data_IF_600793519876
#
_entry.id   IF_600793519876
#
_cell.length_a   1.000
_cell.length_b   1.000
_cell.length_c   1.000
_cell.angle_alpha   90.00
_cell.angle_beta   90.00
_cell.angle_gamma   90.00
#
_symmetry.space_group_name_H-M   'P 1'
#
loop_
_entity.id
_entity.type
_entity.pdbx_description
1 polymer ?
#
# COMPACT_ATOMS: atom_id res chain seq x y z
N UNK A 1 -24.52 5.04 -3.55
CA UNK A 1 -23.92 5.46 -4.49
C UNK A 1 -22.41 5.24 -3.47
N UNK A 2 -21.39 4.80 -4.53
CA UNK A 2 -20.03 4.38 -4.39
C UNK A 2 -19.40 5.86 -3.81
N UNK A 3 -18.97 6.61 -2.98
CA UNK A 3 -18.37 7.47 -2.84
C UNK A 3 -16.50 7.29 -3.01
N UNK A 4 -15.88 8.18 -3.29
CA UNK A 4 -14.62 8.30 -4.42
C UNK A 4 -13.05 7.96 -3.34
N UNK A 5 -13.97 7.68 -1.82
CA UNK A 5 -12.78 7.21 -0.91
C UNK A 5 -13.08 5.69 -0.82
N UNK A 6 -14.05 5.24 -1.23
CA UNK A 6 -14.41 3.72 -0.84
C UNK A 6 -13.97 3.59 -2.59
N UNK A 7 -13.82 4.13 -3.79
CA UNK A 7 -13.28 3.65 -4.84
C UNK A 7 -12.38 3.35 -5.24
N UNK A 8 -11.38 4.45 -4.42
CA UNK A 8 -9.83 4.17 -4.38
C UNK A 8 -9.37 3.42 -4.04
N UNK A 9 -9.79 2.89 -1.85
CA UNK A 9 -9.79 2.08 -1.34
C UNK A 9 -9.60 0.54 -2.07
N UNK A 10 -10.94 0.24 -2.74
CA UNK A 10 -11.35 -0.57 -3.67
C UNK A 10 -9.91 -1.10 -4.69
N UNK A 11 -9.78 0.12 -5.66
CA UNK A 11 -8.67 0.02 -6.87
C UNK A 11 -7.96 -0.29 -5.94
N UNK A 12 -7.25 0.29 -4.93
CA UNK A 12 -5.72 0.18 -4.38
C UNK A 12 -5.32 -1.35 -3.92
N UNK A 13 -6.78 -2.10 -3.59
CA UNK A 13 -6.70 -3.58 -3.12
C UNK A 13 -6.27 -3.91 -4.08
N UNK A 14 -7.04 -3.77 -4.90
CA UNK A 14 -6.66 -4.71 -6.47
C UNK A 14 -5.46 -4.63 -6.88
N UNK A 15 -4.81 -2.77 -7.04
CA UNK A 15 -3.34 -2.91 -7.29
C UNK A 15 -2.17 -3.51 -6.55
N UNK A 16 -2.44 -3.00 -5.33
CA UNK A 16 -1.46 -3.92 -4.29
C UNK A 16 -1.59 -5.29 -4.15
N UNK A 17 -2.87 -6.42 -4.75
CA UNK A 17 -2.74 -8.19 -4.74
C UNK A 17 -2.24 -7.84 -6.29
N UNK A 18 -2.26 -7.24 -7.02
CA UNK A 18 -1.67 -7.81 -8.38
C UNK A 18 -0.45 -7.63 -8.60
N UNK A 19 0.03 -6.57 -8.06
CA UNK A 19 1.78 -6.21 -8.11
C UNK A 19 2.34 -7.02 -6.73
N UNK A 20 1.75 -7.43 -6.25
CA UNK A 20 2.39 -8.44 -5.19
C UNK A 20 2.68 -9.94 -6.40
N UNK A 21 1.62 -10.34 -7.04
CA UNK A 21 1.15 -11.18 -7.50
C UNK A 21 1.96 -11.76 -9.01
N UNK A 22 2.73 -10.40 -9.38
CA UNK A 22 3.76 -10.05 -10.44
C UNK A 22 5.04 -9.79 -10.26
N UNK A 23 5.36 -9.64 -9.43
CA UNK A 23 6.48 -9.42 -8.61
C UNK A 23 7.46 -11.00 -9.40
N UNK A 24 7.04 -11.77 -9.51
CA UNK A 24 8.32 -12.85 -10.30
C UNK A 24 8.24 -13.41 -11.42
N UNK A 25 7.32 -12.79 -11.69
CA UNK A 25 7.17 -12.68 -13.52
C UNK A 25 7.25 -11.49 -14.68
N UNK A 26 7.21 -10.31 -13.84
CA UNK A 26 7.24 -8.92 -14.21
C UNK A 26 9.24 -8.52 -14.24
N UNK A 27 9.26 -7.59 -15.57
CA UNK A 27 10.62 -6.88 -15.50
C UNK A 27 10.61 -5.88 -14.38
N UNK A 28 11.70 -5.95 -14.02
CA UNK A 28 11.75 -4.78 -12.59
C UNK A 28 11.18 -3.76 -13.01
N UNK A 29 12.11 -3.14 -13.99
CA UNK A 29 11.27 -1.87 -14.97
C UNK A 29 9.58 -1.57 -14.39
N UNK A 30 8.30 -2.70 -15.16
CA UNK A 30 7.51 -2.40 -14.32
C UNK A 30 7.24 -2.90 -13.29
N UNK A 31 8.01 -3.03 -12.32
CA UNK A 31 7.86 -3.17 -10.92
C UNK A 31 7.94 -1.96 -9.90
N UNK A 32 9.00 -1.19 -10.65
CA UNK A 32 9.05 -0.06 -10.08
C UNK A 32 7.83 1.26 -10.68
N UNK A 33 7.73 0.99 -11.89
CA UNK A 33 6.75 1.83 -12.24
C UNK A 33 5.24 1.29 -11.31
N UNK A 34 5.38 -0.19 -11.05
CA UNK A 34 3.47 -0.21 -10.00
C UNK A 34 4.00 -0.41 -8.80
N UNK A 35 4.55 0.09 -8.47
CA UNK A 35 5.72 0.37 -6.83
C UNK A 35 5.17 1.62 -7.02
N UNK A 36 5.73 2.90 -7.69
CA UNK A 36 5.60 4.06 -7.79
C UNK A 36 3.86 4.66 -7.75
N UNK A 37 3.35 3.89 -8.76
CA UNK A 37 1.73 3.90 -8.69
C UNK A 37 0.98 3.52 -7.53
N UNK A 38 1.60 2.65 -7.04
CA UNK A 38 0.93 1.72 -5.01
C UNK A 38 0.78 3.36 -4.52
N UNK A 39 2.38 4.08 -4.28
CA UNK A 39 3.00 4.63 -3.53
C UNK A 39 2.23 6.20 -3.65
N UNK A 40 1.91 6.65 -4.89
CA UNK A 40 1.24 7.82 -5.48
C UNK A 40 -0.36 7.56 -4.85
N UNK A 41 -0.91 6.78 -5.53
CA UNK A 41 -2.39 6.37 -4.81
C UNK A 41 -2.58 6.14 -3.75
N UNK A 42 -1.36 5.58 -2.66
CA UNK A 42 -1.77 5.65 -1.63
C UNK A 42 -1.03 7.01 -0.54
N UNK A 43 -0.41 7.92 -1.17
CA UNK A 43 -0.35 8.95 -1.02
C UNK A 43 -1.48 10.04 -0.61
N UNK A 44 -2.42 9.91 -1.79
CA UNK A 44 -3.06 10.45 -2.46
C UNK A 44 -4.30 10.00 -1.18
N UNK A 45 -4.51 9.01 -1.05
CA UNK A 45 -5.90 8.28 -0.32
C UNK A 45 -5.49 8.83 1.36
N UNK A 46 -4.24 8.54 1.88
CA UNK A 46 -4.13 9.09 2.98
C UNK A 46 -4.22 10.88 3.30
N UNK A 47 -3.72 11.08 2.09
CA UNK A 47 -3.92 13.39 2.63
C UNK A 47 -5.52 13.17 2.49
N UNK A 48 -5.96 12.54 1.20
CA UNK A 48 -7.82 12.73 1.33
C UNK A 48 -8.26 12.33 2.91
N UNK A 49 -8.22 11.25 3.15
CA UNK A 49 -8.30 11.07 4.70
C UNK A 49 -8.14 11.46 5.86
N UNK A 50 -7.12 12.36 5.70
CA UNK A 50 -6.73 13.16 6.99
C UNK A 50 -6.97 15.05 6.39
N UNK A 51 -7.32 15.28 4.90
CA UNK A 51 -7.97 16.44 4.85
C UNK A 51 -9.75 16.92 5.07
N UNK A 52 -9.85 15.33 4.90
CA UNK A 52 -11.24 15.47 5.00
C UNK A 52 -11.81 14.95 6.25
N UNK A 53 -11.42 14.51 7.03
CA UNK A 53 -11.46 13.89 8.01
C UNK A 53 -12.59 12.42 7.88
N UNK A 54 -12.23 11.68 7.51
CA UNK A 54 -13.14 10.49 6.54
C UNK A 54 -12.98 9.32 7.88
N UNK A 55 -13.77 9.27 8.29
CA UNK A 55 -14.06 8.19 9.23
C UNK A 55 -13.29 6.50 7.94
N UNK A 56 -12.29 6.11 8.20
CA UNK A 56 -11.67 5.56 7.88
C UNK A 56 -11.90 3.65 8.19
N UNK A 57 -12.60 3.47 9.71
CA UNK A 57 -12.89 2.66 10.75
C UNK A 57 -13.84 1.68 9.60
N UNK A 58 -14.61 1.94 8.53
CA UNK A 58 -15.30 1.09 7.73
C UNK A 58 -14.72 0.51 6.52
N UNK A 59 -13.35 1.42 6.41
CA UNK A 59 -12.41 0.67 5.42
C UNK A 59 -10.88 0.11 6.11
N UNK A 60 -11.38 -0.36 6.96
CA UNK A 60 -10.04 -1.16 7.64
C UNK A 60 -9.60 -2.63 7.38
N UNK A 61 -10.60 -3.24 7.19
CA UNK A 61 -10.25 -4.92 6.18
C UNK A 61 -9.30 -4.46 4.91
N UNK A 62 -10.07 -3.55 3.78
CA UNK A 62 -9.39 -3.10 3.03
C UNK A 62 -8.22 -2.28 3.22
N UNK A 63 -8.24 -1.69 3.76
CA UNK A 63 -6.35 -1.04 4.10
C UNK A 63 -5.83 -1.87 4.51
N UNK A 64 -6.27 -3.16 5.42
CA UNK A 64 -5.16 -3.81 6.08
C UNK A 64 -4.97 -5.30 4.74
N UNK A 65 -5.54 -5.18 4.17
CA UNK A 65 -5.71 -6.73 2.60
C UNK A 65 -4.55 -5.74 1.85
N UNK A 66 -4.54 -4.03 1.87
CA UNK A 66 -3.17 -3.42 1.21
C UNK A 66 -2.10 -3.93 1.71
N UNK A 67 -2.37 -3.23 3.45
CA UNK A 67 -1.08 -3.33 4.17
C UNK A 67 -0.45 -4.52 3.96
N UNK A 68 -0.91 -5.62 3.95
CA UNK A 68 -0.27 -7.19 3.78
C UNK A 68 -0.06 -7.38 2.54
N UNK A 69 -0.51 -7.37 1.48
CA UNK A 69 -0.53 -7.26 0.18
C UNK A 69 1.02 -6.82 0.16
N UNK A 70 1.26 -5.29 0.35
CA UNK A 70 2.66 -4.81 0.18
C UNK A 70 3.74 -5.20 0.94
N UNK A 71 3.39 -5.94 2.19
CA UNK A 71 4.51 -6.43 3.10
C UNK A 71 5.05 -7.60 2.57
N UNK A 72 4.16 -8.55 1.88
CA UNK A 72 4.23 -9.66 0.78
C UNK A 72 5.02 -9.48 -0.21
N UNK A 73 4.71 -8.00 -0.85
CA UNK A 73 5.83 -7.48 -1.83
C UNK A 73 7.08 -7.07 -1.37
N UNK A 74 7.09 -6.63 -0.42
CA UNK A 74 8.40 -6.41 0.37
C UNK A 74 9.32 -7.41 0.37
N UNK A 75 8.90 -8.31 1.42
CA UNK A 75 9.66 -9.51 1.48
C UNK A 75 9.97 -10.37 0.00
N UNK A 76 9.16 -10.37 -1.19
CA UNK A 76 9.55 -10.98 -2.36
C UNK A 76 10.31 -10.16 -2.99
N UNK A 77 10.48 -8.33 -2.62
CA UNK A 77 11.81 -7.66 -3.70
C UNK A 77 12.48 -7.85 -2.73
N UNK A 78 12.78 -8.49 -1.33
CA UNK A 78 14.07 -8.36 -0.41
C UNK A 78 14.64 -9.17 -0.99
N UNK A 79 14.22 -10.88 -1.16
CA UNK A 79 14.59 -11.68 -1.74
C UNK A 79 14.75 -11.79 -3.30
N UNK A 80 14.44 -11.01 -4.21
CA UNK A 80 15.16 -10.69 -5.44
C UNK A 80 16.41 -10.00 -5.25
N UNK A 81 16.87 -9.03 -4.30
CA UNK A 81 17.63 -8.28 -4.58
C UNK A 81 18.89 -8.66 -3.99
N UNK A 82 18.90 -9.96 -3.15
CA UNK A 82 19.86 -10.75 -3.13
C UNK A 82 20.23 -11.72 -4.16
N UNK A 83 19.56 -11.65 -4.99
CA UNK A 83 19.77 -12.72 -6.40
C UNK A 83 20.07 -11.87 -7.21
N UNK A 84 19.84 -10.94 -7.40
CA UNK A 84 19.71 -10.03 -8.66
C UNK A 84 21.37 -9.38 -9.10
N UNK A 85 21.15 -9.27 -10.51
CA UNK A 85 22.31 -9.26 -11.43
C UNK A 85 22.43 -7.22 -10.98
N UNK A 86 23.87 -7.31 -10.51
CA UNK A 86 24.27 -5.74 -10.50
C UNK A 86 23.69 -4.49 -11.01
N UNK A 87 23.60 -4.68 -12.37
CA UNK A 87 22.95 -3.95 -13.06
C UNK A 87 21.48 -3.14 -13.02
N UNK A 88 21.03 -4.82 -11.91
CA UNK A 88 19.43 -4.24 -11.70
C UNK A 88 19.41 -3.94 -10.66
N UNK A 89 20.21 -3.96 -9.64
CA UNK A 89 20.19 -3.32 -8.42
C UNK A 89 19.47 -1.98 -7.79
N UNK A 90 20.01 -1.53 -8.65
CA UNK A 90 19.33 -0.17 -8.42
C UNK A 90 17.98 -0.05 -8.28
N UNK A 91 17.50 -0.53 -9.27
CA UNK A 91 15.98 -0.28 -10.20
C UNK A 91 15.38 -1.44 -8.91
N UNK A 92 15.94 -2.59 -8.38
CA UNK A 92 15.19 -3.25 -7.36
C UNK A 92 14.86 -2.44 -5.59
N UNK A 93 16.40 -1.63 -5.50
CA UNK A 93 16.31 -0.95 -4.53
C UNK A 93 15.34 0.00 -4.78
N UNK A 94 14.86 0.59 -6.00
CA UNK A 94 14.18 1.97 -6.27
C UNK A 94 12.62 1.15 -5.90
N UNK A 95 12.26 -0.22 -6.29
CA UNK A 95 11.35 -0.96 -6.32
C UNK A 95 10.76 -0.85 -4.35
N UNK A 96 11.42 -1.32 -4.06
CA UNK A 96 11.80 -1.49 -2.80
C UNK A 96 11.31 -0.79 -1.40
N UNK A 97 12.25 0.58 -2.55
CA UNK A 97 11.75 2.59 -1.37
C UNK A 97 10.32 2.62 -1.65
N UNK A 98 9.99 2.77 -2.51
CA UNK A 98 8.32 2.93 -3.24
C UNK A 98 7.78 2.02 -2.52
N UNK A 99 7.55 0.92 -2.20
CA UNK A 99 6.90 -0.43 -1.73
C UNK A 99 6.83 -0.02 -0.19
N UNK A 100 7.73 0.69 0.98
CA UNK A 100 8.32 0.69 1.96
C UNK A 100 7.58 2.19 1.82
N UNK A 101 7.48 3.20 0.98
CA UNK A 101 6.86 4.50 1.43
C UNK A 101 5.31 4.04 1.66
N UNK A 102 5.10 3.15 0.53
CA UNK A 102 3.72 2.85 0.37
C UNK A 102 3.50 2.15 1.29
N UNK A 103 3.98 1.19 2.02
CA UNK A 103 3.64 0.40 3.33
C UNK A 103 3.20 1.04 4.91
N UNK A 104 4.50 2.43 5.08
CA UNK A 104 4.35 3.26 5.99
C UNK A 104 2.73 4.18 5.87
N UNK A 105 2.12 4.27 4.76
CA UNK A 105 0.88 5.01 4.44
C UNK A 105 -0.13 3.99 4.93
N UNK A 106 0.19 3.03 4.59
CA UNK A 106 -0.88 2.05 4.54
C UNK A 106 -0.95 1.91 6.30
N UNK A 107 -0.12 1.64 6.93
CA UNK A 107 0.22 1.62 8.24
C UNK A 107 -0.48 2.43 9.04
N UNK A 108 -0.39 4.13 8.73
CA UNK A 108 -1.13 5.01 8.80
C UNK A 108 -2.38 5.44 8.74
N UNK A 109 -2.72 4.76 8.15
CA UNK A 109 -4.24 4.76 7.62
C UNK A 109 -4.72 3.55 8.77
N UNK A 110 -4.50 2.58 8.73
CA UNK A 110 -4.56 1.26 9.83
C UNK A 110 -4.57 1.86 11.16
N UNK A 111 -3.71 2.67 11.71
CA UNK A 111 -3.35 3.16 13.14
C UNK A 111 -4.63 4.35 12.72
N UNK A 112 -4.79 4.84 11.86
CA UNK A 112 -6.14 6.19 12.17
C UNK A 112 -7.44 5.62 12.65
N UNK A 113 -7.87 4.17 11.83
CA UNK A 113 -9.19 3.40 12.10
C UNK A 113 -8.65 2.93 13.46
N UNK A 114 -8.11 2.46 13.83
CA UNK A 114 -7.87 2.07 15.14
C UNK A 114 -7.79 2.49 16.21
N UNK A 115 -7.26 4.02 16.45
CA UNK A 115 -7.37 5.27 16.78
C UNK A 115 -8.84 5.62 17.36
N UNK A 116 -9.75 5.51 15.96
CA UNK A 116 -10.75 5.95 15.89
C UNK A 116 -12.14 4.85 16.66
N UNK A 117 -11.71 3.61 16.37
CA UNK A 117 -12.64 2.23 17.25
C UNK A 117 -12.36 2.75 18.15
N UNK A 118 -10.79 2.66 19.19
CA UNK A 118 -10.68 3.18 20.63
C UNK A 118 -11.55 4.08 20.95
N UNK A 119 -11.40 5.13 20.52
CA UNK A 119 -12.30 6.04 20.91
C UNK A 119 -14.12 5.74 21.35
N UNK A 120 -14.34 5.34 20.41
CA UNK A 120 -15.91 4.85 20.38
C UNK A 120 -16.25 3.48 21.18
N UNK A 121 -15.53 3.35 22.09
CA UNK A 121 -15.96 2.00 23.22
C UNK A 121 -15.68 2.75 24.24
N UNK A 122 -15.46 4.59 24.40
CA UNK A 122 -15.01 4.95 25.88
C UNK A 122 -16.22 5.80 26.17
N UNK A 123 -16.86 6.01 25.03
CA UNK A 123 -18.60 6.89 25.21
C UNK A 123 -19.52 5.87 24.92
N UNK A 124 -19.54 4.56 25.05
CA UNK A 124 -20.59 4.01 25.42
C UNK A 124 -20.46 3.11 26.89
#
# INVERSE_FOLDING_TARGET
>A
MIDSFSRSVIRLTGQARSFQANIAAESVDNLVKDANDCETSLQQLYTYAEKQKIDVNQYYPQIANIEESLQGARTQIQQRIDLAEPGKLPLWMQSLGSVNIALRLASGLTHIARRASSMNILHQ
#
